data_IF_718393960072
#
_entry.id   IF_718393960072
#
_cell.length_a   1.000
_cell.length_b   1.000
_cell.length_c   1.000
_cell.angle_alpha   90.00
_cell.angle_beta   90.00
_cell.angle_gamma   90.00
#
_symmetry.space_group_name_H-M   'P 1'
#
loop_
_entity.id
_entity.type
_entity.pdbx_description
1 polymer ?
#
# COMPACT_ATOMS: atom_id res chain seq x y z
N UNK A 1 -12.32 13.26 -9.24
CA UNK A 1 -11.15 13.68 -9.43
C UNK A 1 -10.13 13.28 -8.81
N UNK A 2 -10.16 14.13 -7.50
CA UNK A 2 -9.19 13.95 -6.35
C UNK A 2 -9.32 12.27 -5.80
N UNK A 3 -10.10 11.88 -6.16
CA UNK A 3 -9.56 9.77 -5.52
C UNK A 3 -8.87 9.29 -6.82
N UNK A 4 -8.89 9.88 -7.68
CA UNK A 4 -8.24 9.56 -9.00
C UNK A 4 -6.44 10.24 -9.09
N UNK A 5 -6.22 11.19 -8.56
CA UNK A 5 -5.28 11.98 -8.30
C UNK A 5 -4.72 10.87 -7.23
N UNK A 6 -4.96 10.90 -6.14
CA UNK A 6 -4.60 10.39 -4.39
C UNK A 6 -3.75 8.73 -4.78
N UNK A 7 -5.11 7.88 -5.81
CA UNK A 7 -4.38 6.53 -6.51
C UNK A 7 -3.29 6.87 -7.08
N UNK A 8 -3.22 7.44 -7.69
CA UNK A 8 -2.03 8.02 -8.57
C UNK A 8 -0.71 8.01 -7.76
N UNK A 9 -0.62 9.24 -6.69
CA UNK A 9 0.21 9.48 -6.16
C UNK A 9 0.58 7.64 -5.15
N UNK A 10 -0.36 7.42 -4.62
CA UNK A 10 -0.20 6.12 -4.16
C UNK A 10 0.51 4.75 -4.56
N UNK A 11 0.72 4.99 -5.65
CA UNK A 11 0.62 3.76 -6.81
C UNK A 11 2.66 4.75 -7.05
N UNK A 12 2.47 5.74 -6.97
CA UNK A 12 3.96 6.08 -7.32
C UNK A 12 4.87 6.01 -5.97
N UNK A 13 3.96 6.05 -4.91
CA UNK A 13 4.44 6.07 -3.83
C UNK A 13 5.11 4.37 -3.42
N UNK A 14 4.31 3.33 -3.29
CA UNK A 14 4.60 1.94 -3.29
C UNK A 14 5.68 1.55 -4.34
N UNK A 15 5.82 2.16 -5.82
CA UNK A 15 7.13 1.92 -6.18
C UNK A 15 8.16 2.59 -5.90
N UNK A 16 8.38 3.58 -5.08
CA UNK A 16 9.38 4.33 -4.63
C UNK A 16 9.93 3.44 -3.27
N UNK A 17 9.06 3.14 -2.50
CA UNK A 17 9.16 2.21 -1.23
C UNK A 17 9.74 0.98 -1.31
N UNK A 18 9.01 0.19 -2.39
CA UNK A 18 9.69 -0.74 -2.61
C UNK A 18 11.07 -1.11 -3.53
N UNK A 19 11.08 -0.14 -4.00
CA UNK A 19 12.64 -0.02 -4.15
C UNK A 19 13.78 0.57 -3.46
N UNK A 20 13.28 0.92 -1.95
CA UNK A 20 14.00 1.49 -1.05
C UNK A 20 14.38 0.20 -0.03
N UNK A 21 12.88 -0.47 -0.04
CA UNK A 21 12.98 -1.59 1.30
C UNK A 21 13.43 -2.77 0.26
N UNK A 22 14.10 -2.93 -0.67
CA UNK A 22 14.58 -4.08 -1.32
C UNK A 22 15.65 -3.70 -1.25
N UNK A 23 16.77 -4.61 -0.13
CA UNK A 23 18.34 -4.57 -0.02
C UNK A 23 18.90 -5.25 -0.66
N UNK A 24 18.17 -6.47 -0.75
CA UNK A 24 19.28 -7.89 -1.50
C UNK A 24 19.09 -7.72 -2.77
N UNK A 25 19.56 -8.09 -3.61
CA UNK A 25 19.79 -8.38 -4.68
C UNK A 25 19.23 -9.35 -5.70
N UNK A 26 19.28 -10.42 -4.77
CA UNK A 26 18.47 -12.26 -4.92
C UNK A 26 17.90 -12.68 -3.54
N UNK A 27 17.11 -13.10 -3.67
CA UNK A 27 16.17 -14.49 -2.63
C UNK A 27 15.97 -15.48 -3.56
N UNK A 28 16.69 -16.41 -2.89
CA UNK A 28 16.38 -17.58 -3.15
C UNK A 28 16.05 -18.64 -2.35
N UNK A 29 14.47 -19.24 -2.88
CA UNK A 29 13.68 -20.23 -2.18
C UNK A 29 14.11 -21.36 -2.46
N UNK A 30 14.68 -22.38 -1.47
CA UNK A 30 14.89 -24.01 -1.59
C UNK A 30 13.53 -24.96 -1.46
N UNK A 31 13.27 -25.39 -2.50
CA UNK A 31 13.10 -27.02 -2.14
C UNK A 31 13.58 -27.82 -0.82
N UNK A 32 14.52 -28.38 -1.28
CA UNK A 32 15.60 -28.38 -0.61
C UNK A 32 17.00 -27.97 -0.24
N UNK A 33 16.40 -27.60 1.05
CA UNK A 33 18.04 -26.76 1.80
C UNK A 33 19.11 -28.15 1.80
N UNK A 34 20.15 -27.31 1.38
CA UNK A 34 21.27 -28.19 2.34
C UNK A 34 21.99 -27.47 3.60
N UNK A 35 22.97 -28.68 4.60
CA UNK A 35 23.49 -28.24 6.06
C UNK A 35 24.07 -26.89 5.08
N UNK A 36 24.71 -26.72 4.39
CA UNK A 36 25.61 -25.92 4.12
C UNK A 36 24.81 -24.35 3.89
N UNK A 37 25.01 -23.41 4.24
CA UNK A 37 24.90 -21.77 3.62
C UNK A 37 25.88 -21.59 2.43
N UNK A 38 25.37 -21.19 1.20
CA UNK A 38 26.35 -20.70 0.09
C UNK A 38 27.09 -19.93 0.57
N UNK A 39 28.57 -19.84 0.17
CA UNK A 39 29.64 -18.82 0.36
C UNK A 39 28.72 -17.49 -0.19
N UNK A 40 28.85 -16.18 0.81
CA UNK A 40 28.06 -15.00 0.58
C UNK A 40 26.88 -15.14 0.21
N UNK A 41 25.74 -15.98 1.08
CA UNK A 41 24.06 -16.11 1.02
C UNK A 41 24.10 -15.79 2.87
N UNK A 42 23.12 -14.98 3.00
CA UNK A 42 22.44 -15.16 4.32
C UNK A 42 21.55 -15.79 4.74
N UNK A 43 21.65 -16.39 5.64
CA UNK A 43 20.60 -17.60 5.63
C UNK A 43 18.69 -16.89 6.31
N UNK A 44 18.01 -17.56 6.12
CA UNK A 44 16.51 -17.55 6.68
C UNK A 44 15.64 -18.75 6.90
N UNK A 45 14.57 -18.57 7.68
CA UNK A 45 13.33 -19.44 7.52
C UNK A 45 12.67 -18.82 7.25
N UNK A 46 11.48 -19.07 5.92
CA UNK A 46 10.39 -18.88 5.81
C UNK A 46 9.14 -19.53 5.85
N UNK A 47 8.24 -19.31 6.54
CA UNK A 47 6.75 -20.07 6.85
C UNK A 47 5.80 -18.78 6.09
N UNK A 48 4.86 -19.64 5.42
CA UNK A 48 4.03 -19.09 5.14
C UNK A 48 2.62 -18.88 5.95
N UNK A 49 2.12 -18.48 7.00
CA UNK A 49 0.89 -18.31 7.79
C UNK A 49 -0.21 -17.52 7.29
N UNK A 50 -1.21 -17.59 8.12
CA UNK A 50 -3.12 -17.04 7.48
C UNK A 50 -2.93 -16.36 8.03
N UNK A 51 -3.94 -14.80 8.05
CA UNK A 51 -4.83 -13.71 8.75
C UNK A 51 -5.92 -13.56 7.97
N UNK A 52 -6.86 -13.40 8.77
CA UNK A 52 -8.68 -13.39 8.58
C UNK A 52 -8.35 -11.81 8.40
N UNK A 53 -9.40 -11.04 7.82
CA UNK A 53 -9.43 -9.51 7.41
C UNK A 53 -10.84 -9.61 7.04
N UNK A 54 -11.67 -9.25 7.59
CA UNK A 54 -12.87 -8.94 6.33
C UNK A 54 -13.63 -10.34 5.87
N UNK A 55 -13.45 -11.37 5.93
CA UNK A 55 -13.90 -12.74 5.70
C UNK A 55 -12.61 -13.31 4.52
N UNK A 56 -11.44 -12.72 4.26
CA UNK A 56 -10.31 -13.15 3.38
C UNK A 56 -9.45 -13.50 4.15
N UNK A 57 -8.72 -14.46 3.79
CA UNK A 57 -7.32 -15.18 4.43
C UNK A 57 -5.93 -14.71 3.50
N UNK A 58 -5.74 -13.98 4.29
CA UNK A 58 -4.33 -13.41 3.46
C UNK A 58 -3.05 -13.87 4.09
N UNK A 59 -2.26 -14.16 3.07
CA UNK A 59 -0.87 -14.67 3.18
C UNK A 59 -0.10 -14.10 3.96
N UNK A 60 0.36 -14.14 4.91
CA UNK A 60 1.53 -13.11 5.91
C UNK A 60 2.79 -14.38 5.82
N UNK A 61 4.10 -13.72 5.66
CA UNK A 61 5.46 -14.63 5.61
C UNK A 61 5.70 -14.22 7.18
N UNK A 62 6.03 -15.36 7.74
CA UNK A 62 7.04 -15.33 8.78
C UNK A 62 8.32 -15.86 8.37
N UNK A 63 9.05 -14.70 8.85
CA UNK A 63 10.72 -14.75 8.52
C UNK A 63 11.73 -14.78 9.57
N UNK A 64 12.49 -16.15 9.88
CA UNK A 64 13.21 -16.02 10.51
C UNK A 64 14.22 -15.53 10.07
N UNK A 65 15.09 -14.11 10.90
CA UNK A 65 16.17 -13.99 10.52
C UNK A 65 17.69 -13.81 11.36
N UNK A 66 18.79 -13.75 11.48
CA UNK A 66 19.67 -13.18 12.38
C UNK A 66 19.47 -12.02 13.08
N UNK A 67 20.13 -11.77 13.92
CA UNK A 67 20.10 -10.22 14.53
C UNK A 67 20.61 -9.47 13.83
N UNK A 68 22.14 -10.03 13.10
CA UNK A 68 23.31 -9.03 12.52
C UNK A 68 22.68 -8.83 10.74
N UNK A 69 21.18 -9.21 10.28
CA UNK A 69 20.80 -9.50 9.32
C UNK A 69 20.79 -8.26 8.57
N UNK A 70 21.36 -8.28 7.21
CA UNK A 70 22.28 -6.92 6.83
C UNK A 70 20.82 -6.29 6.03
N UNK A 71 19.71 -7.24 5.68
CA UNK A 71 18.65 -6.88 4.41
C UNK A 71 17.54 -6.18 5.07
N UNK A 72 17.17 -6.46 6.50
CA UNK A 72 16.25 -6.36 6.86
C UNK A 72 16.40 -5.24 8.47
N UNK A 73 15.87 -4.04 8.69
CA UNK A 73 16.22 -3.52 9.89
C UNK A 73 15.20 -3.70 11.07
N UNK A 74 14.92 -4.87 11.44
CA UNK A 74 14.41 -5.65 12.19
C UNK A 74 15.28 -6.29 13.75
N UNK A 75 15.07 -5.26 14.65
CA UNK A 75 15.95 -5.86 15.86
C UNK A 75 15.29 -6.95 16.63
N UNK A 76 15.42 -8.04 15.99
CA UNK A 76 14.50 -9.44 16.50
C UNK A 76 15.49 -9.66 17.83
N UNK A 77 14.22 -10.04 18.79
CA UNK A 77 14.52 -10.40 19.65
C UNK A 77 14.24 -12.04 20.01
N UNK A 78 14.90 -12.55 21.01
CA UNK A 78 14.50 -14.16 21.01
C UNK A 78 13.25 -14.54 22.19
N UNK A 79 12.55 -15.42 21.76
CA UNK A 79 11.21 -15.82 21.79
C UNK A 79 10.29 -16.45 20.89
N UNK A 80 9.82 -17.52 21.65
CA UNK A 80 8.90 -18.32 20.45
C UNK A 80 7.47 -17.85 19.98
N UNK A 81 7.18 -15.88 20.86
CA UNK A 81 6.01 -15.47 21.06
C UNK A 81 6.11 -13.79 20.54
N UNK A 82 7.63 -14.10 20.30
CA UNK A 82 7.87 -12.34 19.69
C UNK A 82 8.19 -11.62 17.89
N UNK A 83 7.55 -11.18 17.45
CA UNK A 83 7.43 -10.76 16.18
C UNK A 83 7.81 -9.19 16.12
N UNK A 84 8.15 -8.81 14.84
CA UNK A 84 8.47 -7.50 14.36
C UNK A 84 7.47 -7.47 13.21
N UNK A 85 6.91 -6.86 12.80
CA UNK A 85 5.89 -6.74 11.71
C UNK A 85 5.92 -6.13 10.62
N UNK A 86 5.93 -5.85 9.52
CA UNK A 86 5.90 -4.87 8.59
C UNK A 86 5.11 -3.92 8.59
N UNK A 87 5.73 -2.67 8.29
CA UNK A 87 4.83 -1.27 8.09
C UNK A 87 3.47 -1.59 7.40
N UNK A 88 3.56 -2.48 5.79
CA UNK A 88 2.43 -3.44 5.40
C UNK A 88 1.30 -3.96 6.21
N UNK A 89 2.13 -4.99 7.07
CA UNK A 89 1.07 -5.61 8.03
C UNK A 89 0.56 -5.02 9.16
N UNK A 90 1.11 -3.43 9.75
CA UNK A 90 0.69 -2.38 10.55
C UNK A 90 -0.78 -1.96 10.02
N UNK A 91 -0.20 -1.53 9.04
CA UNK A 91 -1.50 -0.44 8.23
C UNK A 91 -2.28 -1.04 7.92
N UNK A 92 -2.54 -2.12 7.58
CA UNK A 92 -3.16 -3.10 6.85
C UNK A 92 -4.47 -3.43 7.89
N UNK A 93 -3.46 -4.39 9.05
CA UNK A 93 -4.51 -4.77 10.82
C UNK A 93 -5.01 -3.54 11.19
N UNK A 94 -4.19 -2.77 11.32
CA UNK A 94 -4.13 -1.44 12.56
C UNK A 94 -3.57 -2.64 13.54
N UNK A 95 -2.57 -2.73 13.34
CA UNK A 95 -1.29 -3.33 14.61
C UNK A 95 -0.32 -2.44 15.32
N UNK A 96 -0.57 -2.59 16.15
CA UNK A 96 0.92 -1.72 17.38
C UNK A 96 1.85 -2.12 17.85
N UNK A 97 2.60 -1.99 18.26
CA UNK A 97 3.52 -2.26 19.49
C UNK A 97 3.28 -2.42 20.53
N UNK A 98 3.07 -3.67 20.82
CA UNK A 98 1.77 -4.64 22.15
C UNK A 98 0.87 -5.47 22.07
N UNK A 99 0.42 -5.22 20.57
CA UNK A 99 -1.09 -6.05 20.30
C UNK A 99 -0.25 -7.49 20.27
N UNK A 100 -1.65 -8.15 20.68
CA UNK A 100 -1.48 -9.59 19.81
C UNK A 100 -1.80 -9.86 18.71
N UNK A 101 -1.20 -10.67 17.93
CA UNK A 101 -1.87 -11.28 16.61
C UNK A 101 -1.85 -12.89 16.63
N UNK A 102 -3.11 -13.56 16.16
CA UNK A 102 -2.78 -14.76 15.72
C UNK A 102 -2.64 -14.98 14.21
N UNK A 103 -1.90 -16.08 13.61
CA UNK A 103 -1.47 -16.10 12.56
C UNK A 103 -1.68 -18.13 12.15
N UNK A 104 -2.61 -18.45 11.75
CA UNK A 104 -2.65 -19.67 11.63
C UNK A 104 -1.74 -20.43 10.53
N UNK A 105 -1.78 -21.63 10.38
CA UNK A 105 -1.09 -22.52 9.60
C UNK A 105 -2.71 -23.06 8.95
N UNK A 106 -2.52 -23.52 7.78
CA UNK A 106 -3.64 -24.20 6.75
C UNK A 106 -3.68 -25.49 6.93
N UNK A 107 -2.35 -25.56 6.48
CA UNK A 107 -2.10 -26.98 6.52
C UNK A 107 -1.99 -27.90 8.26
N UNK A 108 -2.06 -27.36 9.04
CA UNK A 108 -1.18 -28.28 9.77
C UNK A 108 -2.95 -27.89 11.31
N UNK A 109 -3.86 -26.64 10.76
CA UNK A 109 -4.56 -26.02 11.72
C UNK A 109 -4.52 -26.08 12.85
N UNK A 110 -3.06 -25.07 13.21
CA UNK A 110 -2.47 -24.73 14.24
C UNK A 110 -2.28 -22.77 14.45
N UNK A 111 -3.23 -22.32 15.61
CA UNK A 111 -3.23 -20.78 15.43
C UNK A 111 -1.73 -20.90 16.78
N UNK A 112 -1.23 -19.77 16.02
CA UNK A 112 0.07 -19.25 16.33
C UNK A 112 -0.13 -18.00 17.12
N UNK A 113 0.41 -17.88 18.11
CA UNK A 113 -0.32 -16.31 18.55
C UNK A 113 0.71 -15.86 19.17
N UNK A 114 1.08 -14.71 18.76
CA UNK A 114 2.01 -13.87 18.55
C UNK A 114 1.97 -12.43 19.46
N UNK A 115 2.96 -11.17 20.03
CA UNK A 115 3.22 -10.24 20.43
C UNK A 115 3.67 -9.43 19.53
N UNK A 116 3.49 -7.93 19.06
CA UNK A 116 4.20 -7.44 18.06
C UNK A 116 5.41 -6.93 18.82
N UNK A 117 6.39 -6.72 19.28
CA UNK A 117 7.42 -6.15 19.55
C UNK A 117 8.06 -4.60 19.07
N UNK A 118 7.19 -4.56 17.47
CA UNK A 118 7.82 -3.41 16.57
C UNK A 118 7.23 -3.57 15.19
N UNK A 119 7.53 -2.29 14.40
CA UNK A 119 7.42 -2.30 13.26
C UNK A 119 8.65 -1.72 12.59
N UNK A 120 8.58 -2.60 11.80
CA UNK A 120 9.49 -2.22 10.60
C UNK A 120 9.11 -1.47 9.39
N UNK A 121 9.81 -0.61 8.70
CA UNK A 121 9.81 -0.22 7.28
C UNK A 121 9.89 -1.12 6.40
N UNK A 122 8.81 -1.88 5.66
CA UNK A 122 8.73 -3.06 4.72
C UNK A 122 7.79 -3.20 4.09
N UNK A 123 7.60 -2.56 3.07
CA UNK A 123 6.19 -2.30 2.03
C UNK A 123 5.98 -3.64 0.65
N UNK A 124 6.89 -4.26 0.55
CA UNK A 124 6.78 -5.28 -0.08
C UNK A 124 6.02 -6.07 0.17
N UNK A 125 5.23 -6.87 1.23
CA UNK A 125 4.22 -7.51 1.53
C UNK A 125 4.15 -7.74 3.15
N UNK A 126 3.23 -8.63 3.35
CA UNK A 126 2.52 -8.62 4.75
C UNK A 126 3.63 -9.52 5.28
N UNK A 127 4.69 -8.86 6.30
CA UNK A 127 6.05 -10.09 6.65
C UNK A 127 5.57 -9.77 7.77
N UNK A 128 6.24 -11.03 8.69
CA UNK A 128 6.47 -11.01 10.12
C UNK A 128 7.64 -11.45 10.46
N UNK A 129 8.85 -10.26 11.43
CA UNK A 129 9.92 -11.65 11.25
C UNK A 129 10.31 -11.69 12.66
N UNK A 130 10.68 -12.52 12.93
CA UNK A 130 11.04 -13.39 14.47
C UNK A 130 12.94 -13.93 14.38
N UNK A 131 13.33 -14.28 15.67
CA UNK A 131 14.75 -14.81 15.62
C UNK A 131 14.67 -15.82 14.96
N UNK A 132 15.90 -16.60 14.09
CA UNK A 132 15.69 -17.39 13.34
C UNK A 132 15.74 -18.83 14.17
N UNK A 133 16.22 -18.83 15.71
CA UNK A 133 16.27 -20.08 16.44
C UNK A 133 15.23 -19.94 16.83
N UNK A 134 14.34 -19.16 17.84
CA UNK A 134 13.32 -19.05 18.21
C UNK A 134 12.27 -19.95 17.28
N UNK A 135 12.51 -19.54 16.19
CA UNK A 135 11.50 -19.93 15.21
C UNK A 135 11.65 -21.19 14.57
N UNK A 136 13.57 -21.73 14.28
CA UNK A 136 13.60 -22.93 14.56
C UNK A 136 12.67 -24.42 15.73
N UNK A 137 12.83 -23.98 16.70
CA UNK A 137 12.50 -24.21 17.95
C UNK A 137 10.74 -23.89 18.04
N UNK A 138 9.90 -23.01 17.29
CA UNK A 138 8.98 -23.15 17.33
C UNK A 138 8.07 -24.14 16.25
N UNK A 139 8.76 -24.53 15.24
CA UNK A 139 8.01 -25.35 14.32
C UNK A 139 8.74 -27.03 14.20
N UNK A 140 9.80 -26.82 15.44
CA UNK A 140 10.16 -28.18 15.86
C UNK A 140 11.28 -28.94 14.67
N UNK A 141 11.93 -27.48 14.14
CA UNK A 141 13.32 -27.97 12.74
C UNK A 141 14.41 -27.76 13.28
N UNK A 142 15.13 -28.79 12.51
CA UNK A 142 16.77 -28.55 13.01
C UNK A 142 17.34 -27.19 13.34
N UNK A 143 18.57 -26.59 14.12
CA UNK A 143 18.96 -25.62 14.08
C UNK A 143 19.93 -25.23 13.00
N UNK A 144 20.08 -25.86 11.80
CA UNK A 144 20.26 -25.67 10.69
C UNK A 144 19.56 -25.66 9.68
N UNK A 145 18.39 -25.71 9.99
CA UNK A 145 17.14 -25.41 8.94
C UNK A 145 17.29 -24.64 8.37
N UNK A 146 17.32 -23.96 6.85
CA UNK A 146 16.87 -22.51 5.79
C UNK A 146 16.20 -22.92 4.71
N UNK A 147 15.17 -22.37 4.63
CA UNK A 147 14.59 -22.78 3.52
C UNK A 147 14.80 -20.83 2.06
N UNK A 148 15.44 -20.12 2.70
CA UNK A 148 15.77 -18.85 2.30
C UNK A 148 17.08 -18.65 2.40
N UNK A 149 17.39 -17.93 1.32
CA UNK A 149 19.07 -17.40 0.96
C UNK A 149 18.93 -16.09 0.67
N UNK A 150 19.04 -14.78 1.22
CA UNK A 150 19.15 -13.84 0.46
C UNK A 150 20.95 -13.35 0.04
N UNK A 151 20.86 -12.75 -0.80
CA UNK A 151 22.65 -12.65 -1.12
C UNK A 151 22.81 -11.08 -2.13
N UNK A 152 23.66 -10.52 -2.35
CA UNK A 152 23.82 -9.38 -2.86
C UNK A 152 24.82 -9.73 -4.46
N UNK A 153 24.82 -11.03 -4.34
CA UNK A 153 25.43 -11.68 -5.67
C UNK A 153 24.72 -12.47 -6.15
N UNK A 154 24.73 -12.56 -7.53
CA UNK A 154 24.31 -14.53 -8.20
C UNK A 154 24.98 -15.49 -7.49
N UNK A 155 24.34 -16.43 -7.04
CA UNK A 155 25.06 -17.91 -6.40
C UNK A 155 25.12 -18.83 -7.39
N UNK A 156 25.64 -19.64 -7.46
CA UNK A 156 25.73 -20.63 -8.33
C UNK A 156 25.03 -21.84 -7.36
N UNK A 157 23.58 -21.75 -7.08
CA UNK A 157 22.67 -22.85 -6.82
C UNK A 157 22.02 -23.74 -7.75
N UNK A 158 22.46 -25.29 -7.78
CA UNK A 158 21.27 -25.95 -9.01
C UNK A 158 19.96 -25.68 -8.56
N UNK A 159 19.41 -25.63 -9.72
CA UNK A 159 18.28 -25.13 -10.18
C UNK A 159 16.97 -26.19 -9.76
N UNK A 160 17.71 -27.03 -10.15
CA UNK A 160 17.03 -28.39 -9.12
C UNK A 160 16.52 -28.41 -7.58
N UNK A 161 17.24 -27.70 -7.12
CA UNK A 161 17.21 -27.24 -5.66
C UNK A 161 16.15 -26.33 -5.61
N UNK A 162 16.20 -25.45 -6.37
CA UNK A 162 15.32 -24.29 -5.94
C UNK A 162 13.83 -24.14 -5.77
N UNK A 163 12.99 -23.53 -5.69
CA UNK A 163 11.81 -23.71 -5.82
C UNK A 163 11.67 -22.58 -6.64
N UNK A 164 12.30 -21.11 -6.17
CA UNK A 164 12.37 -19.82 -7.04
C UNK A 164 13.77 -18.94 -6.84
N UNK A 165 14.23 -18.19 -7.98
CA UNK A 165 14.70 -16.78 -7.32
C UNK A 165 13.76 -15.57 -8.36
N UNK A 166 14.03 -15.30 -6.80
CA UNK A 166 13.66 -13.84 -7.29
C UNK A 166 14.33 -12.50 -7.19
N UNK A 167 15.01 -12.29 -8.20
CA UNK A 167 16.04 -10.79 -8.09
C UNK A 167 15.12 -9.83 -7.78
N UNK A 168 16.23 -8.33 -7.18
CA UNK A 168 15.38 -7.45 -7.06
C UNK A 168 15.05 -6.76 -8.50
N UNK A 169 15.83 -6.48 -9.52
CA UNK A 169 15.07 -6.13 -10.69
C UNK A 169 13.64 -6.87 -11.51
N UNK A 170 13.02 -8.07 -10.92
CA UNK A 170 12.24 -8.86 -11.07
C UNK A 170 11.13 -8.03 -9.98
N UNK A 171 11.34 -7.45 -8.91
CA UNK A 171 10.57 -7.20 -7.90
C UNK A 171 10.07 -5.85 -8.57
N UNK A 172 11.03 -4.67 -8.85
CA UNK A 172 11.06 -3.39 -9.31
C UNK A 172 9.79 -3.44 -10.80
N UNK A 173 10.42 -4.50 -11.25
CA UNK A 173 9.56 -4.87 -12.48
C UNK A 173 8.25 -5.06 -12.45
N UNK A 174 7.82 -6.09 -11.90
CA UNK A 174 6.57 -6.68 -11.41
C UNK A 174 5.94 -5.60 -10.27
N UNK A 175 6.18 -4.38 -9.78
CA UNK A 175 5.57 -3.19 -9.29
C UNK A 175 5.24 -2.02 -10.69
N UNK A 176 6.45 -2.08 -11.53
CA UNK A 176 6.05 -1.59 -12.39
C UNK A 176 5.05 -1.73 -13.20
N UNK A 177 5.03 -3.30 -13.80
CA UNK A 177 3.63 -3.73 -14.41
C UNK A 177 2.43 -3.32 -13.93
N UNK A 178 2.31 -3.54 -12.65
CA UNK A 178 1.39 -3.61 -11.53
C UNK A 178 0.77 -1.74 -11.96
N UNK A 179 1.77 -1.07 -11.90
CA UNK A 179 1.33 0.50 -11.74
C UNK A 179 0.84 0.82 -12.95
N UNK A 180 1.59 0.05 -14.27
CA UNK A 180 1.32 0.24 -15.56
C UNK A 180 -0.21 -0.10 -16.06
N UNK A 181 -0.48 -1.27 -15.20
CA UNK A 181 -2.33 -1.81 -15.88
C UNK A 181 -2.93 -0.81 -14.99
N UNK A 182 -2.84 -0.46 -13.81
CA UNK A 182 -3.65 0.63 -13.36
C UNK A 182 -3.79 1.70 -13.82
N UNK A 183 -2.82 2.32 -14.21
CA UNK A 183 -2.56 3.81 -15.10
C UNK A 183 -3.83 4.20 -16.45
N UNK A 184 -4.04 3.24 -16.79
CA UNK A 184 -5.32 3.56 -17.86
C UNK A 184 -6.47 3.92 -17.11
N UNK A 185 -7.15 2.95 -15.72
CA UNK A 185 -7.80 2.90 -15.22
C UNK A 185 -8.11 3.98 -14.07
N UNK A 186 -7.06 4.36 -13.56
CA UNK A 186 -7.15 5.72 -12.67
C UNK A 186 -6.97 7.17 -13.46
N UNK A 187 -6.43 7.00 -15.41
CA UNK A 187 -6.60 8.10 -15.57
C UNK A 187 -7.72 8.08 -16.69
N UNK A 188 -8.85 7.16 -16.96
CA UNK A 188 -10.79 7.18 -17.46
C UNK A 188 -11.03 7.29 -16.17
N UNK A 189 -11.16 7.30 -14.91
CA UNK A 189 -12.00 7.81 -13.89
C UNK A 189 -11.40 9.27 -13.68
N UNK A 190 -9.94 9.97 -13.77
CA UNK A 190 -10.12 11.36 -14.26
C UNK A 190 -10.93 11.75 -14.90
N UNK A 191 -10.52 11.61 -16.25
CA UNK A 191 -11.15 12.14 -17.24
C UNK A 191 -12.82 11.86 -17.19
N UNK A 192 -13.38 10.80 -17.00
CA UNK A 192 -14.52 11.01 -16.82
C UNK A 192 -15.49 12.18 -15.46
N UNK A 193 -14.21 11.98 -14.39
CA UNK A 193 -15.03 12.71 -13.38
C UNK A 193 -14.43 14.20 -14.59
N UNK A 194 -14.04 14.56 -14.38
CA UNK A 194 -13.37 16.05 -15.53
C UNK A 194 -15.28 16.09 -16.66
N UNK A 195 -15.05 15.46 -17.01
CA UNK A 195 -16.37 15.30 -18.22
C UNK A 195 -17.69 15.86 -17.34
N UNK A 196 -17.98 14.84 -16.14
CA UNK A 196 -19.10 15.12 -15.32
C UNK A 196 -19.24 16.34 -14.45
N UNK A 197 -17.97 16.62 -14.26
CA UNK A 197 -17.88 18.01 -13.59
C UNK A 197 -17.95 19.14 -14.35
N UNK A 198 -17.61 18.95 -15.80
CA UNK A 198 -17.75 20.01 -16.77
C UNK A 198 -19.06 20.41 -16.99
N UNK A 199 -19.41 18.90 -17.53
CA UNK A 199 -21.87 19.23 -17.57
C UNK A 199 -22.27 19.68 -16.70
N UNK A 200 -21.85 19.51 -15.04
CA UNK A 200 -22.64 20.01 -14.00
C UNK A 200 -22.53 21.37 -14.46
N UNK A 201 -21.05 22.10 -13.93
CA UNK A 201 -20.79 23.43 -14.28
C UNK A 201 -22.11 23.72 -15.39
N UNK A 202 -21.37 23.55 -16.55
CA UNK A 202 -22.76 24.12 -17.87
C UNK A 202 -23.88 23.80 -17.40
N UNK A 203 -24.86 22.99 -16.63
CA UNK A 203 -25.90 23.01 -16.20
C UNK A 203 -26.19 24.07 -15.18
N UNK A 204 -25.41 24.17 -14.47
CA UNK A 204 -25.70 24.95 -13.36
C UNK A 204 -25.46 26.64 -13.78
N UNK A 205 -24.81 26.68 -14.72
CA UNK A 205 -24.39 28.09 -15.25
C UNK A 205 -25.45 28.52 -15.77
N UNK A 206 -26.54 27.61 -16.70
CA UNK A 206 -27.47 27.89 -17.41
C UNK A 206 -29.03 27.94 -17.12
N UNK A 207 -28.61 27.03 -15.83
CA UNK A 207 -30.01 27.44 -14.59
C UNK A 207 -30.04 28.31 -13.71
N UNK A 208 -28.60 29.03 -13.93
CA UNK A 208 -28.53 30.12 -13.12
C UNK A 208 -28.76 31.73 -14.04
N UNK A 209 -28.37 31.44 -15.22
CA UNK A 209 -28.81 32.79 -16.32
C UNK A 209 -29.84 33.08 -16.56
N UNK A 210 -31.04 31.59 -16.83
CA UNK A 210 -32.66 31.57 -16.90
C UNK A 210 -33.72 32.31 -15.94
N UNK A 211 -32.83 31.86 -14.80
CA UNK A 211 -33.77 31.90 -13.34
C UNK A 211 -33.17 33.10 -13.32
N UNK A 212 -32.19 34.47 -13.99
CA UNK A 212 -31.68 35.17 -13.62
C UNK A 212 -32.12 36.25 -14.34
N UNK A 213 -32.43 35.96 -15.83
CA UNK A 213 -32.83 36.56 -17.27
C UNK A 213 -33.27 37.87 -16.42
N UNK A 214 -34.71 37.93 -15.84
CA UNK A 214 -35.48 38.88 -15.30
C UNK A 214 -34.79 40.06 -14.87
N UNK A 215 -34.29 39.46 -13.89
CA UNK A 215 -33.05 40.31 -12.94
C UNK A 215 -32.37 41.05 -13.90
N UNK A 216 -31.34 40.54 -14.32
CA UNK A 216 -30.40 40.94 -15.85
C UNK A 216 -31.19 42.03 -16.74
N UNK A 217 -32.31 41.59 -17.12
CA UNK A 217 -32.90 43.06 -18.13
C UNK A 217 -33.30 43.27 -17.00
N UNK A 218 -33.58 43.75 -16.48
CA UNK A 218 -34.27 44.88 -15.01
C UNK A 218 -32.39 45.81 -14.68
N UNK A 219 -31.57 45.38 -14.62
CA UNK A 219 -30.61 45.63 -14.68
C UNK A 219 -29.68 46.61 -15.94
N UNK A 220 -30.03 45.96 -17.06
CA UNK A 220 -29.93 46.93 -18.12
C UNK A 220 -31.05 48.05 -18.47
N UNK A 221 -32.03 48.10 -17.94
CA UNK A 221 -32.90 48.90 -17.90
C UNK A 221 -32.31 49.91 -17.50
N UNK A 222 -31.76 49.74 -15.79
CA UNK A 222 -31.46 50.76 -15.30
C UNK A 222 -29.81 51.78 -15.16
N UNK A 223 -29.31 51.05 -16.91
CA UNK A 223 -28.44 51.00 -17.39
C UNK A 223 -26.84 50.84 -16.78
N UNK A 224 -26.43 49.46 -16.18
CA UNK A 224 -25.65 48.84 -16.44
C UNK A 224 -25.03 48.39 -17.12
N UNK A 225 -23.50 48.58 -17.53
CA UNK A 225 -22.94 47.54 -18.31
C UNK A 225 -23.00 46.17 -18.31
N UNK A 226 -23.13 45.60 -19.39
CA UNK A 226 -23.02 43.99 -19.50
C UNK A 226 -21.97 43.21 -18.69
N UNK A 227 -20.79 43.48 -18.93
CA UNK A 227 -19.59 43.84 -18.01
C UNK A 227 -19.64 43.65 -16.65
N UNK A 228 -20.36 44.50 -16.06
CA UNK A 228 -20.67 44.64 -14.56
C UNK A 228 -21.99 43.27 -13.92
N UNK A 229 -22.81 43.64 -15.20
CA UNK A 229 -23.79 42.38 -14.54
C UNK A 229 -22.97 40.46 -14.48
N UNK A 230 -22.24 40.54 -15.89
CA UNK A 230 -21.35 39.76 -15.71
C UNK A 230 -20.54 39.12 -14.70
N UNK A 231 -19.85 40.24 -14.10
CA UNK A 231 -18.98 40.45 -13.24
C UNK A 231 -19.83 39.81 -12.10
N UNK A 232 -20.85 40.16 -11.58
CA UNK A 232 -21.42 40.17 -10.18
C UNK A 232 -22.30 38.49 -10.37
N UNK A 233 -22.84 38.09 -11.67
CA UNK A 233 -23.09 36.82 -11.49
C UNK A 233 -21.80 35.42 -11.40
N UNK A 234 -20.81 36.27 -12.07
CA UNK A 234 -19.48 35.55 -12.05
C UNK A 234 -18.81 35.25 -10.29
N UNK A 235 -18.80 36.57 -9.87
CA UNK A 235 -18.09 36.60 -8.19
C UNK A 235 -18.70 35.31 -7.49
N UNK A 236 -19.93 35.64 -7.57
CA UNK A 236 -21.01 34.80 -6.66
C UNK A 236 -21.10 33.29 -7.08
N UNK A 237 -20.72 32.88 -8.09
CA UNK A 237 -20.47 31.54 -8.32
C UNK A 237 -19.05 31.14 -8.00
N UNK A 238 -18.20 32.16 -8.07
CA UNK A 238 -16.84 31.61 -7.61
C UNK A 238 -17.03 31.41 -6.21
N UNK A 239 -17.30 32.03 -5.23
CA UNK A 239 -17.22 31.89 -3.75
C UNK A 239 -18.25 30.37 -3.73
N UNK A 240 -19.53 29.99 -4.44
CA UNK A 240 -19.93 28.53 -3.71
C UNK A 240 -19.35 27.53 -4.10
N UNK A 241 -18.50 27.70 -5.71
CA UNK A 241 -17.89 26.72 -6.26
C UNK A 241 -16.35 26.62 -5.03
N UNK A 242 -15.83 27.66 -4.74
CA UNK A 242 -14.73 27.83 -3.65
C UNK A 242 -15.21 26.78 -2.30
N UNK A 243 -15.64 27.25 -1.92
CA UNK A 243 -16.39 27.18 -0.71
C UNK A 243 -16.75 25.58 -0.49
N UNK A 244 -17.83 24.87 -1.73
CA UNK A 244 -17.76 23.80 -2.14
C UNK A 244 -16.52 22.61 -2.19
N UNK A 245 -15.59 23.49 -2.84
CA UNK A 245 -14.28 22.46 -3.15
C UNK A 245 -13.70 22.38 -1.72
N UNK A 246 -13.65 23.04 -0.89
CA UNK A 246 -12.86 23.46 0.45
C UNK A 246 -13.90 22.31 1.17
N UNK A 247 -14.85 21.77 1.16
CA UNK A 247 -15.69 21.17 1.74
C UNK A 247 -15.30 19.96 1.20
N UNK A 248 -15.50 19.67 -0.28
CA UNK A 248 -15.45 18.58 -1.29
C UNK A 248 -13.51 17.42 -0.94
N UNK A 249 -12.74 18.57 -0.60
CA UNK A 249 -11.28 18.12 -0.13
C UNK A 249 -11.28 17.31 1.26
N UNK A 250 -11.78 17.69 1.62
CA UNK A 250 -11.72 16.63 3.33
C UNK A 250 -12.80 15.41 3.31
N UNK A 251 -13.67 16.14 2.66
CA UNK A 251 -14.52 14.60 2.52
C UNK A 251 -13.85 13.48 2.11
N UNK A 252 -13.78 13.82 0.52
CA UNK A 252 -12.57 13.07 -0.17
C UNK A 252 -11.87 11.80 0.88
N UNK A 253 -11.28 12.77 1.21
CA UNK A 253 -9.85 12.14 2.45
C UNK A 253 -10.85 11.47 3.27
N UNK A 254 -11.64 11.80 3.69
CA UNK A 254 -12.46 10.93 5.03
C UNK A 254 -13.11 9.50 4.18
N UNK A 255 -13.93 9.58 2.42
CA UNK A 255 -14.48 8.72 1.75
C UNK A 255 -13.30 7.70 1.78
N UNK A 256 -12.02 7.88 1.34
CA UNK A 256 -11.40 7.00 0.48
C UNK A 256 -10.61 6.26 2.08
N UNK A 257 -10.19 7.10 3.24
CA UNK A 257 -9.62 6.14 4.36
C UNK A 257 -10.87 5.50 4.39
N UNK A 258 -12.36 5.17 4.29
CA UNK A 258 -13.63 4.07 4.93
C UNK A 258 -13.20 3.49 4.15
N UNK A 259 -13.32 3.77 2.52
CA UNK A 259 -13.49 2.96 1.60
C UNK A 259 -12.30 2.17 1.42
N UNK A 260 -11.13 2.40 1.48
CA UNK A 260 -9.09 1.58 1.39
C UNK A 260 -9.56 0.72 1.76
N UNK A 261 -9.35 0.42 3.14
CA UNK A 261 -9.35 -0.83 3.15
C UNK A 261 -10.56 -2.37 2.84
N UNK A 262 -11.56 -1.26 2.16
CA UNK A 262 -12.21 -2.47 1.62
C UNK A 262 -11.63 -2.78 0.05
N UNK A 263 -11.54 -2.08 -0.49
CA UNK A 263 -10.84 -1.90 -2.23
C UNK A 263 -9.72 -2.97 -2.22
N UNK A 264 -8.97 -2.97 -0.67
CA UNK A 264 -7.44 -3.61 -0.51
C UNK A 264 -7.33 -4.59 -0.09
N UNK A 265 -8.70 -5.22 0.74
CA UNK A 265 -8.93 -6.61 2.05
C UNK A 265 -7.92 -7.76 1.06
N UNK A 266 -8.34 -8.20 -0.02
CA UNK A 266 -7.74 -9.32 -1.00
C UNK A 266 -6.29 -9.24 -1.91
N UNK A 267 -5.37 -7.79 -1.36
CA UNK A 267 -4.36 -8.10 -1.65
C UNK A 267 -2.91 -7.52 -0.99
N UNK A 268 -2.46 -8.82 -1.09
CA UNK A 268 -1.37 -8.95 -0.01
C UNK A 268 -0.03 -7.41 -0.22
N UNK A 269 -0.72 -6.20 -0.07
CA UNK A 269 0.30 -4.99 0.41
C UNK A 269 0.06 -4.03 0.76
N UNK A 270 0.48 -3.54 1.86
CA UNK A 270 0.71 -2.03 2.50
C UNK A 270 0.77 -1.18 1.22
N UNK A 271 -0.36 -0.26 1.90
CA UNK A 271 -0.40 1.28 0.76
C UNK A 271 -0.43 2.54 2.39
N UNK A 272 0.60 3.13 2.56
CA UNK A 272 0.52 4.44 3.55
C UNK A 272 -0.36 4.92 2.76
N UNK A 273 -1.39 5.47 3.73
CA UNK A 273 -2.53 6.28 3.92
C UNK A 273 -2.50 7.90 3.85
N UNK A 274 -1.09 8.24 4.43
CA UNK A 274 -0.63 9.37 4.92
C UNK A 274 -0.06 9.88 3.65
N UNK A 275 -0.84 11.29 3.18
CA UNK A 275 -0.66 11.89 2.12
C UNK A 275 -0.14 13.03 2.26
N UNK A 276 1.01 13.48 2.10
CA UNK A 276 2.11 15.18 2.08
C UNK A 276 1.13 15.82 2.00
N UNK A 277 0.72 16.92 2.74
CA UNK A 277 -0.15 18.08 2.87
C UNK A 277 0.30 18.90 1.40
N UNK A 278 1.74 18.62 0.52
CA UNK A 278 1.40 19.08 -0.54
C UNK A 278 0.17 18.69 -1.86
N UNK A 279 -0.35 17.92 -1.96
CA UNK A 279 -1.44 16.89 -2.29
C UNK A 279 -2.78 17.34 -2.32
N UNK A 280 -2.57 18.71 -1.32
CA UNK A 280 -4.53 18.99 -1.05
C UNK A 280 -3.88 20.93 -1.32
#
# INVERSE_FOLDING_TARGET
>A
MMLGIDCYVMCKHLNVENKQDTKYEYMYTYKYPTKEVPDGGTESYAVTLKKEILGYNLDVTLLGITEDNPYFDAAVESGKNKIIISSAMAEKYGLHTGDKVILTDEEEDIDYAFTVCGVTKYSLGMYAFMDIESMRELFDVSDDYYNVVFSDHALSIPSGRLYGTTSREQIEKSSSVFISMMMPMIVMMVVLSAIIFAVVMYLMMKVMIDRSAFGISLMKIFGYRTKEVKKLYLDGNFFVVAIGAAVCIPASKILMDAIYPMLVSNVACGMNLTFSWQLY
#
